data_IF_179900275470
#
_entry.id   IF_179900275470
#
_cell.length_a   1.000
_cell.length_b   1.000
_cell.length_c   1.000
_cell.angle_alpha   90.00
_cell.angle_beta   90.00
_cell.angle_gamma   90.00
#
_symmetry.space_group_name_H-M   'P 1'
#
loop_
_entity.id
_entity.type
_entity.pdbx_description
1 polymer ?
#
# COMPACT_ATOMS: atom_id res chain seq x y z
N UNK A 1 2.81 -40.70 16.69
CA UNK A 1 2.03 -41.76 15.70
C UNK A 1 2.10 -41.67 14.28
N UNK A 2 3.40 -42.47 13.52
CA UNK A 2 3.32 -42.33 12.01
C UNK A 2 2.12 -42.35 11.87
N UNK A 3 1.59 -41.37 11.51
CA UNK A 3 -0.11 -41.77 10.46
C UNK A 3 1.07 -41.64 8.76
N UNK A 4 0.32 -43.34 8.65
CA UNK A 4 0.69 -43.30 6.90
C UNK A 4 -0.44 -42.46 5.93
N UNK A 5 -0.47 -42.00 5.31
CA UNK A 5 -1.38 -40.72 4.45
C UNK A 5 -0.99 -41.73 3.43
N UNK A 6 -1.65 -41.56 1.99
CA UNK A 6 -1.93 -41.89 0.58
C UNK A 6 -1.92 -40.83 -0.14
N UNK A 7 -0.74 -40.14 -0.22
CA UNK A 7 -0.57 -38.87 -1.25
C UNK A 7 -1.49 -39.36 -3.09
N UNK A 8 -2.20 -38.31 -3.04
CA UNK A 8 -1.89 -38.39 -4.61
C UNK A 8 -1.33 -38.53 -5.41
N UNK A 9 -1.33 -40.06 -6.04
CA UNK A 9 0.20 -39.95 -7.28
C UNK A 9 0.41 -39.31 -8.43
N UNK A 10 0.60 -37.76 -8.75
CA UNK A 10 0.95 -37.70 -10.00
C UNK A 10 1.53 -38.20 -11.40
N UNK A 11 0.35 -38.38 -12.24
CA UNK A 11 1.49 -38.39 -13.19
C UNK A 11 2.71 -37.89 -13.83
N UNK A 12 3.72 -38.53 -13.84
CA UNK A 12 4.91 -38.28 -14.21
C UNK A 12 5.13 -38.34 -15.80
N UNK A 13 5.14 -37.25 -16.34
CA UNK A 13 5.44 -36.97 -18.05
C UNK A 13 6.79 -37.13 -18.68
N UNK A 14 7.11 -36.85 -19.64
CA UNK A 14 8.48 -37.21 -20.56
C UNK A 14 9.11 -35.89 -20.75
N UNK A 15 8.37 -34.78 -20.82
CA UNK A 15 8.92 -33.45 -21.14
C UNK A 15 10.49 -32.63 -20.40
N UNK A 16 11.20 -32.77 -21.29
CA UNK A 16 12.67 -32.18 -21.19
C UNK A 16 12.70 -31.44 -22.10
N UNK A 17 13.32 -29.95 -21.90
CA UNK A 17 13.57 -28.90 -22.45
C UNK A 17 15.61 -28.56 -22.33
N UNK A 18 15.98 -27.93 -23.63
CA UNK A 18 17.24 -27.69 -23.53
C UNK A 18 17.73 -26.46 -23.20
N UNK A 19 18.22 -26.03 -21.92
CA UNK A 19 18.49 -24.84 -21.54
C UNK A 19 20.08 -24.60 -21.54
N UNK A 20 20.95 -23.71 -22.08
CA UNK A 20 22.08 -23.64 -22.43
C UNK A 20 22.61 -24.75 -22.47
N UNK A 21 22.61 -25.75 -23.45
CA UNK A 21 23.17 -27.01 -23.94
C UNK A 21 22.88 -28.07 -22.63
N UNK A 22 21.69 -27.95 -21.45
CA UNK A 22 21.79 -28.33 -20.78
C UNK A 22 20.24 -29.14 -20.93
N UNK A 23 20.40 -30.49 -20.51
CA UNK A 23 19.05 -31.17 -20.48
C UNK A 23 18.25 -30.71 -18.68
N UNK A 24 17.34 -30.43 -19.35
CA UNK A 24 15.95 -30.04 -17.85
C UNK A 24 14.92 -30.58 -18.07
N UNK A 25 14.84 -31.47 -16.99
CA UNK A 25 13.31 -31.95 -17.04
C UNK A 25 12.30 -32.03 -16.27
N UNK A 26 11.36 -31.80 -16.87
CA UNK A 26 9.67 -31.37 -16.42
C UNK A 26 8.68 -31.60 -16.43
N UNK A 27 8.69 -33.14 -15.52
CA UNK A 27 7.91 -34.22 -15.80
C UNK A 27 6.49 -33.85 -14.85
N UNK A 28 6.32 -32.69 -14.46
CA UNK A 28 5.04 -31.85 -13.69
C UNK A 28 4.51 -31.12 -14.55
N UNK A 29 5.26 -30.35 -15.77
CA UNK A 29 4.49 -29.12 -16.68
C UNK A 29 3.07 -29.22 -16.98
N UNK A 30 2.11 -30.70 -16.85
CA UNK A 30 0.56 -30.81 -16.85
C UNK A 30 -0.16 -29.77 -15.98
N UNK A 31 0.48 -29.34 -14.77
CA UNK A 31 -0.03 -28.75 -13.63
C UNK A 31 -0.07 -27.61 -14.31
N UNK A 32 0.51 -27.02 -15.04
CA UNK A 32 0.64 -25.45 -15.49
C UNK A 32 -0.28 -24.96 -16.37
N UNK A 33 -1.26 -26.28 -16.49
CA UNK A 33 -2.55 -25.81 -16.79
C UNK A 33 -3.90 -25.85 -15.68
N UNK A 34 -3.99 -24.94 -15.59
CA UNK A 34 -5.01 -24.84 -14.14
C UNK A 34 -6.31 -25.37 -14.65
N UNK A 35 -6.84 -25.27 -15.72
CA UNK A 35 -8.02 -25.51 -16.26
C UNK A 35 -8.35 -26.71 -16.62
N UNK A 36 -7.10 -27.33 -17.26
CA UNK A 36 -7.32 -28.75 -17.52
C UNK A 36 -7.79 -29.83 -17.13
N UNK A 37 -8.81 -30.47 -17.23
CA UNK A 37 -9.45 -31.67 -16.08
C UNK A 37 -8.79 -32.50 -15.42
N UNK A 38 -7.53 -33.28 -15.53
CA UNK A 38 -6.68 -33.40 -14.77
C UNK A 38 -6.00 -32.97 -13.44
N UNK A 39 -5.84 -31.84 -14.50
CA UNK A 39 -5.07 -30.58 -13.22
C UNK A 39 -6.15 -30.56 -12.05
N UNK A 40 -7.55 -29.84 -12.69
CA UNK A 40 -8.31 -29.39 -11.42
C UNK A 40 -8.95 -31.12 -10.48
N UNK A 41 -8.80 -31.81 -11.13
CA UNK A 41 -9.15 -33.59 -10.46
C UNK A 41 -7.81 -33.75 -9.49
N UNK A 42 -6.46 -33.48 -9.84
CA UNK A 42 -5.36 -33.53 -8.96
C UNK A 42 -5.39 -32.46 -7.08
N UNK A 43 -5.58 -31.38 -8.27
CA UNK A 43 -5.82 -30.37 -6.90
C UNK A 43 -6.84 -30.86 -5.93
N UNK A 44 -8.06 -31.02 -6.53
CA UNK A 44 -9.31 -31.80 -5.92
C UNK A 44 -8.59 -32.86 -4.70
N UNK A 45 -8.43 -33.64 -5.25
CA UNK A 45 -7.46 -34.80 -4.43
C UNK A 45 -6.59 -34.43 -3.53
N UNK A 46 -5.74 -33.52 -3.49
CA UNK A 46 -4.66 -32.98 -3.03
C UNK A 46 -5.31 -31.91 -1.47
N UNK A 47 -6.74 -31.16 -2.19
CA UNK A 47 -7.34 -30.32 -0.91
C UNK A 47 -7.82 -31.80 -0.03
N UNK A 48 -8.64 -32.63 -0.43
CA UNK A 48 -9.42 -33.38 0.36
C UNK A 48 -8.79 -34.17 1.40
N UNK A 49 -7.36 -34.57 0.49
CA UNK A 49 -6.01 -35.07 1.36
C UNK A 49 -6.04 -33.83 2.54
N UNK A 50 -5.44 -32.81 2.51
CA UNK A 50 -5.44 -31.82 3.16
C UNK A 50 -6.40 -31.53 4.30
N UNK A 51 -7.61 -31.29 3.75
CA UNK A 51 -8.65 -31.00 4.60
C UNK A 51 -8.81 -32.43 5.50
N UNK A 52 -8.95 -33.46 5.52
CA UNK A 52 -8.92 -34.24 5.68
C UNK A 52 -7.81 -34.65 7.12
N UNK A 53 -6.42 -34.14 6.95
CA UNK A 53 -5.66 -34.20 7.66
C UNK A 53 -5.52 -33.11 8.93
N UNK A 54 -5.93 -31.32 8.44
CA UNK A 54 -6.49 -30.73 9.62
C UNK A 54 -7.38 -31.26 10.20
N UNK A 55 -8.62 -31.76 10.08
CA UNK A 55 -9.85 -32.01 10.46
C UNK A 55 -9.31 -33.19 11.57
N UNK A 56 -8.29 -33.62 11.58
CA UNK A 56 -7.96 -34.79 12.39
C UNK A 56 -7.44 -33.94 13.99
N UNK A 57 -7.09 -32.88 13.50
CA UNK A 57 -6.05 -31.89 14.23
C UNK A 57 -6.78 -31.30 15.60
N UNK A 58 -6.65 -32.45 16.53
CA UNK A 58 -7.98 -31.82 18.52
C UNK A 58 -7.67 -30.07 18.42
N UNK A 59 -6.74 -29.30 18.48
CA UNK A 59 -6.76 -28.28 18.97
C UNK A 59 -7.28 -27.39 17.71
N UNK A 60 -8.08 -27.73 16.49
CA UNK A 60 -8.16 -26.78 15.43
C UNK A 60 -9.29 -25.95 15.77
N UNK A 61 -10.10 -26.09 16.34
CA UNK A 61 -11.74 -25.31 16.72
C UNK A 61 -11.07 -24.59 18.15
N UNK A 62 -9.86 -24.91 18.73
CA UNK A 62 -10.00 -24.45 19.88
C UNK A 62 -9.05 -23.01 19.28
N UNK A 63 -7.91 -23.33 18.52
CA UNK A 63 -7.24 -22.00 17.52
C UNK A 63 -8.16 -21.44 16.82
N UNK A 64 -9.03 -21.57 15.97
CA UNK A 64 -9.94 -21.00 15.27
C UNK A 64 -10.82 -19.72 16.46
N UNK A 65 -11.29 -20.43 17.24
CA UNK A 65 -12.45 -19.73 18.72
C UNK A 65 -11.59 -18.68 18.75
N UNK A 66 -10.28 -19.05 19.12
CA UNK A 66 -8.86 -18.01 19.95
C UNK A 66 -8.93 -17.12 18.52
N UNK A 67 -8.46 -17.35 17.74
CA UNK A 67 -7.82 -16.06 16.19
C UNK A 67 -9.56 -15.50 16.15
N UNK A 68 -10.63 -15.89 16.59
CA UNK A 68 -11.80 -15.37 15.78
C UNK A 68 -12.47 -14.09 17.11
N UNK A 69 -11.63 -14.55 18.36
CA UNK A 69 -11.95 -13.47 19.23
C UNK A 69 -10.78 -12.56 19.14
N UNK A 70 -9.39 -12.78 18.89
CA UNK A 70 -8.47 -11.93 18.52
C UNK A 70 -8.88 -10.77 17.68
N UNK A 71 -9.75 -11.40 16.07
CA UNK A 71 -9.72 -10.64 14.81
C UNK A 71 -10.94 -9.71 15.18
N UNK A 72 -11.97 -9.90 16.50
CA UNK A 72 -12.82 -9.40 16.91
C UNK A 72 -13.37 -7.78 17.77
N UNK A 73 -12.94 -6.91 16.77
CA UNK A 73 -12.16 -5.86 17.30
C UNK A 73 -12.98 -4.66 16.37
N UNK A 74 -13.17 -3.45 16.92
CA UNK A 74 -13.14 -2.16 16.07
C UNK A 74 -11.67 -1.80 14.96
N UNK A 75 -11.65 -1.75 13.84
CA UNK A 75 -10.37 -1.32 13.06
C UNK A 75 -10.55 0.04 12.78
N UNK A 76 -10.03 0.68 12.76
CA UNK A 76 -9.61 2.26 11.97
C UNK A 76 -8.29 2.32 11.15
N UNK A 77 -8.28 3.30 10.18
CA UNK A 77 -7.55 3.93 9.26
C UNK A 77 -7.63 5.16 9.84
N UNK A 78 -6.50 6.22 9.32
CA UNK A 78 -6.41 7.48 9.96
C UNK A 78 -7.41 7.99 8.61
N UNK A 79 -8.27 8.95 9.47
CA UNK A 79 -8.68 9.77 9.13
C UNK A 79 -8.57 10.94 7.81
N UNK A 80 -8.54 10.96 7.03
CA UNK A 80 -8.03 12.36 6.12
C UNK A 80 -9.58 13.34 5.62
N UNK A 81 -9.09 14.76 5.85
CA UNK A 81 -10.19 15.35 5.41
C UNK A 81 -9.75 16.42 3.92
N UNK A 82 -11.06 16.35 3.23
CA UNK A 82 -11.19 16.91 1.56
C UNK A 82 -12.54 17.68 1.45
N UNK A 83 -12.35 19.28 1.39
CA UNK A 83 -12.99 20.04 2.10
C UNK A 83 -13.51 19.90 3.92
N UNK A 84 -14.95 20.38 3.98
CA UNK A 84 -15.28 20.46 5.56
C UNK A 84 -15.26 18.91 6.04
N UNK A 85 -15.13 18.05 5.13
CA UNK A 85 -15.40 16.38 5.71
C UNK A 85 -13.97 15.64 5.77
N UNK A 86 -14.56 14.53 6.39
CA UNK A 86 -13.37 13.74 7.07
C UNK A 86 -14.18 12.52 6.53
N UNK A 87 -12.95 11.31 5.73
CA UNK A 87 -13.34 10.08 5.52
C UNK A 87 -12.22 9.44 6.37
N UNK A 88 -12.78 8.14 6.90
CA UNK A 88 -12.13 6.71 7.24
C UNK A 88 -12.89 5.85 6.74
N UNK A 89 -11.69 4.96 7.08
CA UNK A 89 -12.25 3.11 6.66
C UNK A 89 -12.11 2.89 8.00
N UNK A 90 -13.43 1.89 8.30
CA UNK A 90 -13.77 1.33 9.94
C UNK A 90 -14.17 -0.55 9.41
N UNK A 91 -13.93 -1.52 10.32
CA UNK A 91 -13.93 -2.38 10.22
C UNK A 91 -14.40 -2.65 11.66
N UNK A 92 -16.15 -2.90 11.57
CA UNK A 92 -16.46 -3.43 13.07
C UNK A 92 -15.96 -4.82 14.30
N UNK A 93 -14.65 -5.51 13.09
CA UNK A 93 -14.71 -6.92 13.70
C UNK A 93 -14.10 -7.74 12.42
N UNK A 94 -15.56 -8.48 12.60
CA UNK A 94 -15.33 -9.60 11.23
C UNK A 94 -15.62 -9.32 10.11
N UNK A 95 -16.10 -8.31 9.90
CA UNK A 95 -16.66 -7.53 8.11
C UNK A 95 -15.24 -8.23 7.01
N UNK A 96 -15.88 -8.74 6.17
CA UNK A 96 -14.81 -9.01 5.12
C UNK A 96 -14.21 -7.65 4.60
N UNK A 97 -14.92 -6.82 4.23
CA UNK A 97 -13.71 -6.07 3.99
C UNK A 97 -14.39 -4.46 5.03
N UNK A 98 -13.36 -3.51 5.34
CA UNK A 98 -14.01 -2.59 5.85
C UNK A 98 -14.72 -1.58 5.40
N UNK A 99 -15.67 -0.71 5.53
CA UNK A 99 -16.56 0.19 5.19
C UNK A 99 -16.22 1.63 5.22
N UNK A 100 -15.83 2.56 3.90
CA UNK A 100 -15.43 3.81 4.39
C UNK A 100 -17.22 4.67 4.66
N UNK A 101 -16.73 5.69 5.69
CA UNK A 101 -17.19 6.22 6.53
C UNK A 101 -16.98 7.85 5.98
N UNK A 102 -17.41 8.69 6.38
CA UNK A 102 -17.93 9.98 6.10
C UNK A 102 -18.52 10.91 7.19
N UNK A 103 -17.58 11.88 7.60
CA UNK A 103 -18.14 13.10 8.81
C UNK A 103 -17.90 13.70 8.53
N UNK A 104 -19.12 15.34 8.72
CA UNK A 104 -18.94 16.61 8.43
C UNK A 104 -18.32 17.03 9.89
N UNK A 105 -17.26 17.86 9.51
CA UNK A 105 -16.05 18.27 10.69
C UNK A 105 -15.63 17.12 11.38
N UNK A 106 -15.17 17.80 12.66
CA UNK A 106 -14.74 16.80 13.61
C UNK A 106 -15.22 16.13 14.88
N UNK A 107 -16.94 16.84 14.99
CA UNK A 107 -17.93 16.45 16.19
C UNK A 107 -18.71 15.89 15.25
N UNK A 108 -18.97 15.76 14.03
CA UNK A 108 -19.76 14.80 13.17
C UNK A 108 -20.11 13.87 13.60
N UNK A 109 -22.10 13.31 13.55
CA UNK A 109 -22.20 12.50 13.81
C UNK A 109 -21.28 11.24 12.21
N UNK A 110 -20.42 10.39 12.25
CA UNK A 110 -20.17 9.48 11.02
C UNK A 110 -21.50 8.65 10.48
N UNK A 111 -21.16 8.63 9.03
CA UNK A 111 -22.21 8.24 8.42
C UNK A 111 -21.85 7.31 6.88
N UNK A 112 -22.17 5.82 6.90
CA UNK A 112 -21.51 4.85 5.97
C UNK A 112 -21.95 5.52 4.86
N UNK A 113 -20.53 5.91 3.55
CA UNK A 113 -20.78 6.38 2.35
C UNK A 113 -20.53 4.96 1.70
N UNK A 114 -19.62 3.94 1.46
CA UNK A 114 -19.29 3.20 0.71
C UNK A 114 -19.10 1.64 1.56
N UNK A 115 -19.62 0.86 1.43
CA UNK A 115 -19.78 -0.54 2.14
C UNK A 115 -19.49 -1.44 1.11
N UNK A 116 -18.16 -1.94 0.53
CA UNK A 116 -17.75 -2.86 0.00
C UNK A 116 -18.05 -4.43 0.25
N UNK A 117 -19.07 -4.69 1.22
CA UNK A 117 -19.83 -5.93 1.40
C UNK A 117 -21.08 -6.22 0.89
N UNK A 118 -21.63 -4.95 0.66
CA UNK A 118 -22.37 -5.21 -0.66
C UNK A 118 -22.74 -5.06 -1.75
N UNK A 119 -21.16 -5.06 -2.27
CA UNK A 119 -21.14 -5.14 -3.84
C UNK A 119 -20.91 -6.68 -4.70
N UNK A 120 -21.02 -7.63 -3.63
CA UNK A 120 -21.31 -8.91 -4.24
C UNK A 120 -22.12 -10.05 -3.32
N UNK A 121 -22.80 -10.87 -3.82
CA UNK A 121 -24.00 -11.93 -2.84
C UNK A 121 -22.80 -13.05 -2.27
N UNK A 122 -21.03 -13.12 -2.85
CA UNK A 122 -20.45 -13.87 -2.53
C UNK A 122 -18.86 -13.28 -2.03
N UNK A 123 -19.27 -12.20 -1.47
CA UNK A 123 -18.07 -11.04 -0.61
C UNK A 123 -16.55 -11.66 -1.64
N UNK A 124 -16.62 -11.65 -2.99
CA UNK A 124 -15.88 -11.71 -4.40
C UNK A 124 -15.05 -10.64 -4.52
N UNK A 125 -16.07 -9.64 -4.42
CA UNK A 125 -15.38 -7.75 -5.18
C UNK A 125 -15.15 -7.41 -4.11
N UNK A 126 -13.97 -6.34 -4.41
CA UNK A 126 -13.14 -5.76 -3.08
C UNK A 126 -12.90 -4.45 -3.96
N UNK A 127 -13.12 -3.39 -2.99
CA UNK A 127 -12.54 -2.10 -3.11
C UNK A 127 -11.46 -1.97 -2.95
N UNK A 128 -10.36 -1.57 -4.04
CA UNK A 128 -8.85 -1.83 -3.67
C UNK A 128 -8.23 -0.45 -4.10
N UNK A 129 -8.89 0.57 -3.96
CA UNK A 129 -8.58 1.88 -3.82
C UNK A 129 -9.78 2.88 -3.89
N UNK A 130 -9.40 4.20 -3.58
CA UNK A 130 -10.37 5.50 -3.50
C UNK A 130 -9.61 6.87 -3.85
N UNK A 131 -9.89 7.54 -4.25
CA UNK A 131 -9.50 9.42 -4.24
C UNK A 131 -10.87 10.12 -4.44
N UNK A 132 -10.53 11.15 -3.16
CA UNK A 132 -12.05 12.08 -2.71
C UNK A 132 -11.73 13.59 -3.65
N UNK A 133 -12.29 13.81 -4.22
CA UNK A 133 -12.17 15.06 -4.76
C UNK A 133 -11.91 16.28 -3.27
N UNK A 134 -11.40 17.53 -4.01
CA UNK A 134 -10.64 18.48 -2.99
C UNK A 134 -11.53 18.95 -2.19
N UNK A 135 -12.91 19.35 -2.44
CA UNK A 135 -13.63 19.81 -1.84
C UNK A 135 -14.76 18.53 -1.29
N UNK A 136 -14.28 17.78 -1.15
CA UNK A 136 -14.98 16.49 -0.59
C UNK A 136 -16.54 16.03 -0.95
N UNK A 137 -16.97 16.97 -2.31
CA UNK A 137 -18.17 16.09 -2.89
C UNK A 137 -18.44 14.78 -3.53
N UNK A 138 -17.13 14.31 -4.06
CA UNK A 138 -17.37 13.09 -5.16
C UNK A 138 -16.51 11.92 -5.03
N UNK A 139 -16.44 11.27 -5.31
CA UNK A 139 -15.58 9.66 -4.33
C UNK A 139 -15.34 9.18 -5.33
N UNK A 140 -13.93 8.88 -6.17
CA UNK A 140 -13.96 8.03 -7.11
C UNK A 140 -13.47 6.53 -6.26
N UNK A 141 -13.84 5.21 -6.62
CA UNK A 141 -13.25 4.24 -6.29
C UNK A 141 -13.44 3.18 -7.02
N UNK A 142 -12.22 2.35 -6.78
CA UNK A 142 -11.67 1.04 -7.68
C UNK A 142 -12.42 -0.19 -7.39
N UNK A 143 -12.88 -0.75 -8.00
CA UNK A 143 -13.38 -2.07 -7.45
C UNK A 143 -12.91 -3.43 -8.55
N UNK A 144 -12.51 -4.24 -7.77
CA UNK A 144 -11.91 -5.85 -8.17
C UNK A 144 -12.83 -6.54 -8.12
N UNK A 145 -13.27 -7.13 -9.26
CA UNK A 145 -13.36 -8.75 -8.86
C UNK A 145 -12.92 -9.93 -8.87
N UNK A 146 -12.91 -10.59 -8.42
CA UNK A 146 -12.23 -12.16 -8.08
C UNK A 146 -10.65 -12.02 -7.85
N UNK A 147 -10.79 -10.50 -7.13
CA UNK A 147 -9.06 -10.80 -6.75
C UNK A 147 -8.31 -10.56 -8.26
N UNK A 148 -8.72 -9.86 -9.21
CA UNK A 148 -8.05 -9.34 -10.41
C UNK A 148 -7.30 -8.19 -10.34
N UNK A 149 -6.71 -7.88 -10.90
CA UNK A 149 -5.32 -6.56 -11.21
C UNK A 149 -6.64 -5.60 -11.68
N UNK A 150 -7.10 -5.92 -12.62
CA UNK A 150 -8.47 -5.30 -13.35
C UNK A 150 -9.11 -4.74 -12.50
N UNK A 151 -9.84 -3.65 -13.09
CA UNK A 151 -10.34 -2.38 -11.79
C UNK A 151 -11.44 -1.88 -12.90
N UNK A 152 -12.71 -1.13 -12.22
CA UNK A 152 -13.59 -0.48 -12.76
C UNK A 152 -13.32 0.15 -11.91
N UNK A 153 -13.74 1.87 -12.48
CA UNK A 153 -13.83 3.27 -11.25
C UNK A 153 -15.04 3.35 -11.46
N UNK A 154 -15.67 3.51 -10.16
CA UNK A 154 -17.12 4.05 -9.92
C UNK A 154 -17.28 5.96 -9.19
N UNK A 155 -18.42 6.32 -9.46
CA UNK A 155 -17.84 7.46 -9.21
C UNK A 155 -19.15 7.29 -7.94
N UNK A 156 -18.89 8.21 -7.23
CA UNK A 156 -20.35 8.68 -5.99
C UNK A 156 -20.40 10.24 -5.50
N UNK A 157 -21.75 10.38 -5.20
CA UNK A 157 -21.87 11.97 -4.60
C UNK A 157 -21.74 11.45 -3.78
N UNK A 158 -20.96 11.93 -2.63
CA UNK A 158 -20.61 11.75 -1.20
C UNK A 158 -21.79 12.19 -0.68
N UNK A 159 -22.64 13.14 -1.01
CA UNK A 159 -23.55 13.96 -0.10
C UNK A 159 -24.66 13.06 -0.04
N UNK A 160 -25.37 12.26 -1.37
CA UNK A 160 -26.21 11.32 -1.52
C UNK A 160 -25.57 10.09 -1.43
N UNK A 161 -24.88 9.60 -1.41
CA UNK A 161 -23.95 8.24 -0.96
C UNK A 161 -24.58 7.16 -2.56
N UNK A 162 -24.93 8.46 -4.00
CA UNK A 162 -25.50 7.57 -4.72
C UNK A 162 -24.55 7.73 -5.87
N UNK A 163 -24.17 6.37 -6.67
CA UNK A 163 -23.29 6.37 -7.66
C UNK A 163 -24.19 6.96 -9.14
N UNK A 164 -22.91 7.88 -9.75
CA UNK A 164 -23.40 7.94 -11.11
C UNK A 164 -23.41 7.04 -11.89
N UNK A 165 -24.05 7.26 -13.03
CA UNK A 165 -24.47 5.67 -13.87
C UNK A 165 -23.25 5.37 -14.85
N UNK A 166 -21.98 6.19 -14.67
CA UNK A 166 -21.09 5.59 -15.84
C UNK A 166 -19.77 5.19 -14.68
N UNK A 167 -19.50 4.10 -15.56
CA UNK A 167 -18.29 3.08 -14.95
C UNK A 167 -17.59 3.48 -16.06
N UNK A 168 -15.72 3.10 -15.65
CA UNK A 168 -14.82 3.68 -16.57
C UNK A 168 -14.35 2.22 -16.15
N UNK A 169 -14.20 1.56 -17.38
CA UNK A 169 -13.67 -0.02 -17.00
C UNK A 169 -12.13 0.17 -18.12
N UNK A 170 -10.79 -1.26 -17.67
CA UNK A 170 -10.22 -1.15 -18.55
C UNK A 170 -8.94 -1.24 -17.81
N UNK A 171 -9.43 0.20 -16.15
CA UNK A 171 -7.97 0.04 -15.14
C UNK A 171 -7.11 -0.80 -14.60
N UNK A 172 -6.22 -0.78 -13.91
CA UNK A 172 -5.34 -1.62 -13.31
C UNK A 172 -4.28 -0.80 -12.46
N UNK A 173 -4.80 -0.86 -11.10
CA UNK A 173 -3.71 -0.09 -10.16
C UNK A 173 -4.14 1.55 -10.47
N UNK A 174 -5.21 1.83 -10.95
CA UNK A 174 -5.14 3.42 -11.50
C UNK A 174 -5.25 3.92 -10.65
N UNK A 175 -4.31 5.52 -10.70
CA UNK A 175 -4.29 6.53 -9.84
C UNK A 175 -5.44 7.41 -10.31
N UNK A 176 -6.05 8.28 -9.47
CA UNK A 176 -6.68 9.33 -9.41
C UNK A 176 -6.66 10.65 -9.05
N UNK A 177 -6.88 11.19 -9.99
CA UNK A 177 -6.06 12.99 -9.68
C UNK A 177 -7.43 13.88 -10.28
N UNK A 178 -7.97 14.00 -8.94
CA UNK A 178 -9.07 15.10 -9.21
C UNK A 178 -8.57 16.60 -9.83
N UNK A 179 -9.45 17.20 -10.78
CA UNK A 179 -9.11 18.72 -10.95
C UNK A 179 -9.65 19.38 -9.57
N UNK A 180 -8.74 20.54 -9.22
CA UNK A 180 -9.08 21.69 -8.36
C UNK A 180 -10.90 22.12 -7.63
N UNK A 181 -11.46 21.82 -9.24
CA UNK A 181 -13.17 22.57 -9.32
C UNK A 181 -14.00 21.18 -9.52
N UNK A 182 -13.14 20.19 -9.23
CA UNK A 182 -13.93 19.16 -8.98
C UNK A 182 -14.67 18.36 -10.13
N UNK A 183 -14.45 19.07 -11.40
CA UNK A 183 -15.13 18.88 -12.81
C UNK A 183 -15.26 18.09 -13.38
N UNK A 184 -14.20 16.97 -12.99
CA UNK A 184 -13.51 15.85 -13.56
C UNK A 184 -12.25 15.21 -12.84
N UNK A 185 -11.72 14.52 -13.56
CA UNK A 185 -10.40 13.57 -13.01
C UNK A 185 -9.60 12.96 -13.89
N UNK A 186 -8.36 12.87 -13.88
CA UNK A 186 -6.95 11.81 -14.97
C UNK A 186 -6.96 11.02 -14.01
N UNK A 187 -7.04 9.76 -15.03
CA UNK A 187 -6.76 8.45 -14.64
C UNK A 187 -5.93 7.59 -15.73
N UNK A 188 -5.51 6.99 -15.58
CA UNK A 188 -4.83 5.78 -16.39
C UNK A 188 -5.53 4.66 -16.61
N UNK A 189 -5.52 3.93 -17.81
CA UNK A 189 -6.18 2.87 -18.37
C UNK A 189 -5.51 2.00 -19.44
N UNK A 190 -5.85 0.76 -19.80
CA UNK A 190 -5.03 0.04 -20.73
C UNK A 190 -6.23 -0.33 -21.78
N UNK A 191 -5.68 -0.73 -23.02
CA UNK A 191 -6.76 -0.59 -24.33
C UNK A 191 -8.04 -2.29 -23.70
N UNK A 192 -9.06 -2.08 -24.25
CA UNK A 192 -10.02 -2.80 -23.98
C UNK A 192 -9.47 -4.24 -24.70
N UNK A 193 -8.59 -4.47 -25.93
CA UNK A 193 -8.82 -5.69 -26.70
C UNK A 193 -7.60 -6.37 -25.86
N UNK A 194 -6.48 -6.44 -25.05
CA UNK A 194 -5.78 -7.23 -24.19
C UNK A 194 -6.30 -8.74 -23.56
N UNK A 195 -6.10 -9.59 -24.22
CA UNK A 195 -6.52 -11.34 -23.69
C UNK A 195 -6.08 -11.07 -21.94
N UNK A 196 -6.64 -11.73 -21.09
CA UNK A 196 -6.80 -12.05 -19.55
C UNK A 196 -4.74 -12.63 -19.88
N UNK A 197 -4.52 -12.97 -20.26
CA UNK A 197 -3.36 -13.57 -19.75
C UNK A 197 -2.26 -12.54 -21.13
N UNK A 198 -2.54 -12.03 -21.68
CA UNK A 198 -1.41 -10.49 -21.99
C UNK A 198 -0.81 -10.09 -20.95
N UNK A 199 0.02 -9.36 -21.12
CA UNK A 199 1.09 -8.28 -20.91
C UNK A 199 0.58 -7.10 -20.99
N UNK A 200 0.30 -6.82 -19.86
CA UNK A 200 -0.05 -5.46 -19.67
C UNK A 200 0.66 -3.83 -20.58
N UNK A 201 -0.01 -3.54 -20.95
CA UNK A 201 1.10 -2.99 -22.25
C UNK A 201 -0.18 -1.70 -23.14
N UNK A 202 0.89 -0.99 -23.70
CA UNK A 202 0.39 0.67 -23.92
C UNK A 202 -0.69 1.67 -22.75
N UNK A 203 -0.50 1.37 -21.66
CA UNK A 203 -1.57 2.03 -20.95
C UNK A 203 -0.91 3.53 -21.40
N UNK A 204 -2.10 4.37 -20.85
CA UNK A 204 -2.70 5.99 -21.65
C UNK A 204 -3.18 6.70 -20.48
N UNK A 205 -3.19 7.90 -20.22
CA UNK A 205 -3.64 8.75 -19.25
C UNK A 205 -4.68 9.35 -20.36
N UNK A 206 -6.11 9.67 -19.31
CA UNK A 206 -6.79 10.23 -19.85
C UNK A 206 -7.62 10.71 -19.12
N UNK A 207 -8.56 11.62 -19.53
CA UNK A 207 -9.20 12.56 -18.54
C UNK A 207 -10.73 12.18 -19.01
N UNK A 208 -11.23 12.03 -17.40
CA UNK A 208 -12.60 11.87 -17.57
C UNK A 208 -13.62 13.37 -17.19
N UNK A 209 -14.55 13.75 -17.87
CA UNK A 209 -16.10 14.10 -17.59
C UNK A 209 -16.38 14.03 -16.75
N UNK A 210 -16.78 14.54 -15.22
CA UNK A 210 -17.74 13.95 -14.85
C UNK A 210 -19.27 14.14 -15.58
N UNK A 211 -20.66 13.33 -15.58
CA UNK A 211 -21.50 12.97 -16.15
C UNK A 211 -21.51 12.63 -17.68
N UNK A 212 -20.51 12.06 -18.55
CA UNK A 212 -20.42 11.54 -19.38
C UNK A 212 -19.68 10.68 -19.56
N UNK A 213 -20.14 9.44 -20.78
CA UNK A 213 -19.51 8.37 -20.85
C UNK A 213 -18.16 8.15 -21.16
N UNK A 214 -17.85 7.00 -20.62
CA UNK A 214 -16.18 6.44 -20.73
C UNK A 214 -15.87 6.95 -21.90
N UNK A 215 -16.38 6.90 -23.11
CA UNK A 215 -15.93 6.88 -25.00
C UNK A 215 -15.97 8.02 -25.22
N UNK A 216 -16.43 9.76 -24.39
CA UNK A 216 -16.17 10.53 -24.38
C UNK A 216 -15.02 11.18 -23.72
N UNK A 217 -14.34 10.23 -22.72
CA UNK A 217 -12.70 11.02 -22.53
C UNK A 217 -11.82 10.93 -23.45
N UNK A 218 -10.81 12.27 -23.20
CA UNK A 218 -9.83 12.87 -23.98
C UNK A 218 -8.80 11.85 -23.62
N UNK A 219 -8.12 11.21 -24.53
CA UNK A 219 -6.82 10.68 -24.61
C UNK A 219 -5.77 11.59 -24.15
N UNK A 220 -5.18 11.84 -22.92
CA UNK A 220 -4.01 13.17 -22.70
C UNK A 220 -2.81 12.46 -23.25
N UNK A 221 -2.50 11.16 -23.03
CA UNK A 221 -1.04 11.14 -22.93
C UNK A 221 -0.96 9.88 -23.43
N UNK A 222 0.15 9.16 -24.25
CA UNK A 222 0.63 8.25 -24.69
C UNK A 222 1.70 7.85 -24.80
N UNK A 223 2.52 6.60 -24.82
CA UNK A 223 3.54 6.49 -25.49
C UNK A 223 3.90 4.79 -26.44
N UNK A 224 3.26 4.82 -27.27
CA UNK A 224 2.92 3.77 -28.36
C UNK A 224 4.64 3.39 -28.59
N UNK A 225 5.72 3.69 -28.56
CA UNK A 225 7.07 3.77 -28.78
C UNK A 225 7.78 3.33 -27.58
N UNK A 226 6.73 2.96 -26.41
CA UNK A 226 7.41 2.61 -25.01
C UNK A 226 6.11 1.79 -24.40
N UNK A 227 5.93 0.72 -24.98
CA UNK A 227 4.35 0.22 -24.56
C UNK A 227 3.99 -0.37 -22.97
N UNK A 228 5.58 -0.79 -22.24
CA UNK A 228 5.41 -0.80 -21.08
C UNK A 228 5.53 0.17 -19.61
N UNK A 229 5.70 1.34 -20.31
CA UNK A 229 5.29 2.47 -19.46
C UNK A 229 4.09 2.52 -18.89
N UNK A 230 3.77 3.12 -17.81
CA UNK A 230 2.44 3.48 -16.91
C UNK A 230 2.73 5.01 -16.44
N UNK A 231 1.57 5.85 -16.32
CA UNK A 231 1.37 6.92 -16.50
C UNK A 231 0.29 7.31 -14.92
N UNK A 232 0.62 7.22 -14.16
CA UNK A 232 0.31 7.33 -12.89
C UNK A 232 0.10 9.21 -12.62
N UNK A 233 -1.15 9.80 -12.83
CA UNK A 233 -1.21 11.17 -12.32
C UNK A 233 -1.27 11.36 -11.26
N UNK A 234 -0.64 12.69 -10.56
CA UNK A 234 -1.29 13.26 -9.68
C UNK A 234 -1.06 14.62 -9.90
N UNK A 235 -1.93 15.21 -8.57
CA UNK A 235 -2.42 16.98 -8.93
C UNK A 235 -1.03 17.74 -7.87
N UNK A 236 -0.43 18.78 -8.13
CA UNK A 236 0.00 19.60 -7.49
C UNK A 236 -0.72 20.13 -6.39
N UNK A 237 -0.19 21.12 -5.29
CA UNK A 237 -0.50 21.07 -4.07
C UNK A 237 -1.38 22.57 -3.84
N UNK A 238 -1.31 23.06 -5.00
CA UNK A 238 -1.62 24.56 -5.51
C UNK A 238 -2.49 24.23 -6.68
N UNK A 239 -2.75 22.78 -7.37
CA UNK A 239 -3.82 22.50 -8.72
C UNK A 239 -3.09 23.31 -9.73
N UNK A 240 -1.83 23.72 -9.93
CA UNK A 240 -1.37 24.63 -11.17
C UNK A 240 -0.77 23.30 -12.19
N UNK A 241 -0.38 21.85 -11.71
CA UNK A 241 0.12 21.01 -12.52
C UNK A 241 -0.45 19.69 -12.15
N UNK A 242 -0.31 19.04 -13.71
CA UNK A 242 -0.70 17.52 -13.25
C UNK A 242 0.79 17.29 -13.24
N UNK A 243 1.16 15.94 -13.05
CA UNK A 243 2.60 15.51 -12.43
C UNK A 243 2.25 14.03 -12.82
N UNK A 244 3.18 13.44 -13.56
CA UNK A 244 3.05 11.55 -13.99
C UNK A 244 4.68 11.02 -13.20
N UNK A 245 4.57 10.57 -12.33
CA UNK A 245 5.26 9.27 -12.02
C UNK A 245 5.44 7.95 -12.76
N UNK A 246 6.38 8.17 -14.07
CA UNK A 246 6.05 7.33 -14.44
C UNK A 246 7.24 5.97 -14.47
N UNK A 247 6.58 4.53 -14.74
CA UNK A 247 7.09 3.65 -14.24
C UNK A 247 7.16 2.36 -15.31
N UNK A 248 8.53 2.14 -15.62
CA UNK A 248 8.66 0.85 -15.98
C UNK A 248 8.42 -0.65 -15.19
N UNK A 249 7.34 -1.21 -15.53
CA UNK A 249 6.60 -2.54 -14.59
C UNK A 249 7.26 -2.24 -13.17
N UNK A 250 7.81 -3.54 -12.11
CA UNK A 250 7.92 -3.25 -10.65
C UNK A 250 9.61 -2.76 -10.80
N UNK A 251 10.12 -2.01 -11.26
CA UNK A 251 11.36 -1.08 -11.48
C UNK A 251 11.76 -0.24 -10.25
N UNK A 252 12.21 -0.20 -9.28
CA UNK A 252 12.66 1.07 -8.37
C UNK A 252 13.40 2.07 -8.58
N UNK A 253 12.80 2.12 -10.31
CA UNK A 253 13.33 3.65 -11.05
C UNK A 253 12.27 4.57 -11.37
N UNK A 254 11.85 5.58 -11.78
CA UNK A 254 10.92 6.25 -12.25
C UNK A 254 11.55 7.56 -13.15
N UNK A 255 10.53 8.01 -13.92
CA UNK A 255 10.94 9.38 -14.91
C UNK A 255 9.64 10.24 -14.18
N UNK A 256 9.55 11.59 -14.12
CA UNK A 256 8.93 12.48 -13.51
C UNK A 256 8.73 13.71 -14.84
N UNK A 257 7.15 13.74 -15.28
CA UNK A 257 7.13 14.41 -16.28
C UNK A 257 5.74 15.76 -15.94
N UNK A 258 5.63 16.91 -16.17
CA UNK A 258 4.54 17.36 -15.72
C UNK A 258 3.92 18.43 -16.62
N UNK A 259 2.95 18.92 -16.91
CA UNK A 259 2.36 20.22 -17.75
C UNK A 259 0.93 20.81 -16.51
N UNK A 260 1.05 21.92 -16.80
CA UNK A 260 -0.05 22.82 -16.53
C UNK A 260 -1.54 22.68 -16.59
N UNK A 261 -2.20 22.46 -15.74
CA UNK A 261 -3.32 21.90 -15.65
C UNK A 261 -4.54 22.62 -16.53
N UNK A 262 -4.33 23.77 -16.51
CA UNK A 262 -4.88 25.10 -17.42
C UNK A 262 -4.19 24.98 -18.87
N UNK A 263 -3.25 24.30 -19.13
CA UNK A 263 -2.64 24.30 -20.52
C UNK A 263 -2.70 23.12 -21.17
N UNK A 264 -3.42 23.14 -22.82
CA UNK A 264 -3.03 22.39 -23.78
C UNK A 264 -1.78 21.99 -24.08
N UNK A 265 -1.53 20.95 -24.72
CA UNK A 265 0.21 20.41 -24.85
C UNK A 265 1.08 19.49 -24.54
N UNK A 266 1.81 19.21 -24.98
CA UNK A 266 2.89 18.12 -24.47
C UNK A 266 3.31 18.21 -22.87
N UNK A 267 3.66 17.24 -22.26
CA UNK A 267 3.96 17.07 -21.12
C UNK A 267 5.30 17.18 -21.31
N UNK A 268 5.92 18.53 -20.20
CA UNK A 268 7.64 18.45 -20.33
C UNK A 268 8.01 17.25 -19.31
N UNK A 269 9.43 16.49 -19.65
CA UNK A 269 9.64 16.12 -19.42
C UNK A 269 10.69 16.10 -18.61
N UNK A 270 10.48 16.59 -17.43
CA UNK A 270 11.54 16.90 -16.43
C UNK A 270 12.64 15.90 -15.69
N UNK A 271 12.34 14.61 -15.42
CA UNK A 271 13.24 13.43 -15.54
C UNK A 271 13.32 12.50 -16.53
N UNK A 272 13.53 12.33 -17.19
CA UNK A 272 13.25 11.25 -18.34
C UNK A 272 14.34 10.07 -17.88
N UNK A 273 15.58 10.00 -17.63
CA UNK A 273 16.49 9.08 -17.36
C UNK A 273 16.31 8.43 -16.07
N UNK A 274 15.64 6.98 -16.39
CA UNK A 274 14.89 6.07 -14.82
C UNK A 274 16.27 5.73 -14.40
N UNK A 275 16.93 6.67 -13.82
CA UNK A 275 18.42 6.16 -12.84
C UNK A 275 18.29 6.40 -12.08
N UNK A 276 17.47 6.52 -10.75
CA UNK A 276 16.86 6.60 -9.77
C UNK A 276 15.55 6.92 -9.38
N UNK A 277 15.12 6.67 -8.19
CA UNK A 277 13.85 6.56 -7.92
C UNK A 277 13.60 8.48 -7.59
N UNK A 278 12.26 8.87 -8.16
CA UNK A 278 11.96 10.49 -8.06
C UNK A 278 9.90 10.20 -7.12
N UNK A 279 10.03 10.63 -6.28
CA UNK A 279 9.04 10.99 -5.03
C UNK A 279 8.62 12.36 -5.52
N UNK A 280 7.43 12.51 -6.22
CA UNK A 280 6.81 14.23 -6.01
C UNK A 280 6.48 14.59 -4.51
N UNK A 281 6.95 14.76 -3.85
CA UNK A 281 6.42 15.06 -2.82
C UNK A 281 5.49 16.65 -2.24
N UNK A 282 5.65 17.75 -3.39
CA UNK A 282 4.69 18.84 -3.19
C UNK A 282 5.67 19.77 -4.28
N UNK A 283 5.06 21.00 -4.26
CA UNK A 283 5.71 22.17 -4.82
C UNK A 283 5.26 23.65 -4.03
N UNK A 284 6.38 24.43 -4.48
CA UNK A 284 5.69 25.88 -3.94
C UNK A 284 6.06 26.74 -5.57
N UNK A 285 4.92 27.02 -5.99
CA UNK A 285 5.15 27.49 -7.76
C UNK A 285 5.59 27.05 -8.12
N UNK A 286 6.90 27.59 -9.11
CA UNK A 286 7.34 26.89 -9.95
C UNK A 286 8.67 25.60 -9.27
N UNK A 287 8.81 25.22 -8.38
CA UNK A 287 9.63 24.50 -7.11
C UNK A 287 9.48 23.37 -7.04
N UNK A 288 9.78 22.52 -7.77
CA UNK A 288 9.17 20.92 -6.95
C UNK A 288 9.98 20.50 -6.08
N UNK A 289 9.39 19.80 -4.96
CA UNK A 289 9.78 19.48 -3.81
C UNK A 289 10.03 17.03 -3.94
N UNK A 290 11.32 16.83 -4.33
CA UNK A 290 11.51 15.66 -4.32
C UNK A 290 12.43 14.77 -3.18
N UNK A 291 11.72 13.48 -2.67
CA UNK A 291 12.01 12.45 -2.45
C UNK A 291 13.11 11.96 -3.60
N UNK A 292 14.21 11.28 -3.36
CA UNK A 292 15.31 10.36 -4.11
C UNK A 292 16.23 10.20 -4.10
N UNK A 293 16.37 8.30 -4.41
CA UNK A 293 18.15 8.02 -3.82
C UNK A 293 18.85 8.61 -4.86
N UNK A 294 18.67 9.11 -5.83
CA UNK A 294 19.66 9.78 -6.88
C UNK A 294 21.30 9.63 -6.00
N UNK A 295 22.22 9.46 -6.24
CA UNK A 295 23.16 9.45 -5.93
C UNK A 295 23.28 9.53 -4.33
N UNK A 296 22.26 8.61 -3.48
CA UNK A 296 22.09 9.03 -1.87
C UNK A 296 21.09 7.56 -1.86
N UNK A 297 21.77 6.26 -1.63
CA UNK A 297 20.92 5.42 -1.43
C UNK A 297 20.26 4.96 -0.11
N UNK A 298 19.67 5.84 0.71
CA UNK A 298 19.15 6.22 1.80
C UNK A 298 18.19 7.31 1.37
N UNK A 299 18.43 7.66 0.28
CA UNK A 299 17.26 8.54 0.23
C UNK A 299 17.63 10.39 0.32
N UNK A 300 17.29 11.36 -0.38
CA UNK A 300 17.22 13.02 0.31
C UNK A 300 16.36 13.44 -0.60
N UNK A 301 16.06 14.89 0.42
CA UNK A 301 14.80 15.98 -0.16
C UNK A 301 15.57 16.91 -1.05
N UNK A 302 15.80 17.06 -2.34
CA UNK A 302 15.64 17.64 -3.49
C UNK A 302 15.06 19.08 -3.63
N UNK A 303 15.18 20.02 -3.91
CA UNK A 303 14.54 21.22 -4.39
C UNK A 303 14.79 21.17 -6.17
N UNK A 304 13.82 21.31 -7.00
CA UNK A 304 13.70 21.83 -8.65
C UNK A 304 13.30 23.14 -8.84
N UNK A 305 13.81 23.86 -9.39
CA UNK A 305 13.30 25.34 -9.60
C UNK A 305 12.90 24.64 -11.41
N UNK A 306 11.49 24.19 -11.65
CA UNK A 306 11.24 23.59 -13.28
C UNK A 306 11.49 24.67 -14.55
N UNK A 307 11.69 25.44 -14.03
CA UNK A 307 12.52 27.37 -15.09
C UNK A 307 13.99 26.99 -15.07
N UNK A 308 14.21 26.30 -14.47
CA UNK A 308 16.01 25.82 -14.01
C UNK A 308 16.35 23.97 -14.22
N UNK A 309 15.79 23.25 -14.91
CA UNK A 309 15.53 22.07 -14.57
C UNK A 309 16.77 21.26 -14.04
N UNK A 310 17.95 21.88 -14.86
CA UNK A 310 19.38 21.05 -15.27
C UNK A 310 19.77 20.47 -14.18
N UNK A 311 20.08 19.14 -13.57
CA UNK A 311 20.39 18.84 -12.27
C UNK A 311 21.85 19.75 -11.60
N UNK A 312 22.37 20.22 -12.40
CA UNK A 312 23.41 21.36 -11.71
C UNK A 312 22.96 22.15 -10.86
N UNK A 313 21.78 22.92 -10.77
CA UNK A 313 20.90 23.91 -10.66
C UNK A 313 19.48 23.23 -8.89
N UNK A 314 20.02 22.12 -9.02
CA UNK A 314 18.86 21.29 -8.05
C UNK A 314 20.17 21.64 -6.66
N UNK A 315 18.43 21.87 -5.77
CA UNK A 315 19.12 22.10 -4.24
C UNK A 315 18.92 21.15 -3.19
N UNK A 316 19.84 20.49 -2.62
CA UNK A 316 19.95 20.11 -1.58
C UNK A 316 19.29 20.11 -0.48
N UNK A 317 17.79 19.74 -0.03
CA UNK A 317 17.37 20.71 1.36
C UNK A 317 17.92 19.76 2.01
N UNK A 318 17.26 18.26 2.19
CA UNK A 318 17.50 17.28 3.43
C UNK A 318 18.40 16.04 3.08
N UNK A 319 20.03 16.66 3.29
CA UNK A 319 21.12 15.21 3.16
C UNK A 319 20.71 13.95 2.97
N UNK A 320 21.18 12.87 2.78
CA UNK A 320 21.32 11.74 3.00
C UNK A 320 21.75 11.48 4.37
N UNK A 321 21.27 10.41 5.38
CA UNK A 321 21.43 10.25 6.88
C UNK A 321 21.78 9.02 7.13
N UNK A 322 21.75 8.26 8.20
CA UNK A 322 21.94 7.14 8.29
C UNK A 322 21.46 5.88 8.09
N UNK A 323 19.95 6.49 8.59
CA UNK A 323 18.81 5.95 8.01
C UNK A 323 18.27 5.69 7.01
N UNK A 324 17.62 5.05 6.06
CA UNK A 324 16.97 5.11 5.12
C UNK A 324 15.52 5.73 4.86
N UNK A 325 15.18 6.12 4.46
CA UNK A 325 14.08 7.38 3.77
C UNK A 325 13.18 6.42 3.65
N UNK A 326 11.93 5.62 4.06
CA UNK A 326 10.76 4.96 3.96
C UNK A 326 9.83 5.91 3.26
N UNK A 327 9.26 6.80 3.63
CA UNK A 327 8.34 7.88 3.29
C UNK A 327 8.51 9.38 3.29
N UNK A 328 8.15 10.30 2.10
CA UNK A 328 8.02 11.66 2.94
C UNK A 328 6.86 12.17 2.31
N UNK A 329 6.97 13.27 2.64
CA UNK A 329 5.52 14.58 2.11
C UNK A 329 5.75 15.50 3.17
N UNK A 330 5.20 16.62 2.56
CA UNK A 330 4.98 17.65 3.23
C UNK A 330 3.53 18.41 4.06
N UNK A 331 4.12 18.67 5.37
CA UNK A 331 2.88 18.87 5.87
C UNK A 331 3.45 20.24 7.19
N UNK A 332 2.59 21.22 7.42
CA UNK A 332 3.07 22.48 7.87
C UNK A 332 4.05 23.30 7.27
N UNK A 333 3.91 23.27 5.48
CA UNK A 333 4.29 23.92 4.88
C UNK A 333 6.01 23.36 4.97
N UNK A 334 6.34 22.76 5.73
CA UNK A 334 7.47 21.88 5.71
C UNK A 334 7.67 20.54 5.35
N UNK A 335 8.89 19.67 5.94
CA UNK A 335 8.19 18.36 5.19
C UNK A 335 8.54 17.34 6.66
N UNK A 336 7.78 15.68 6.65
CA UNK A 336 8.08 15.02 7.26
C UNK A 336 8.89 14.15 6.50
N UNK A 337 9.42 12.97 7.31
CA UNK A 337 10.42 11.79 6.68
C UNK A 337 9.80 10.95 7.98
N UNK A 338 9.68 9.82 7.17
CA UNK A 338 9.51 8.42 8.10
C UNK A 338 10.72 7.88 7.84
N UNK A 339 11.50 7.38 8.67
CA UNK A 339 12.83 6.63 8.48
C UNK A 339 12.99 5.44 9.26
N UNK A 340 13.52 4.71 8.21
CA UNK A 340 13.72 2.91 8.27
C UNK A 340 15.02 3.23 9.48
N UNK A 341 14.79 2.77 10.58
CA UNK A 341 15.93 2.66 11.49
C UNK A 341 15.82 1.20 11.72
N UNK A 342 16.85 0.33 11.55
CA UNK A 342 16.84 -0.74 11.86
C UNK A 342 15.58 -1.84 11.74
N UNK A 343 15.13 -1.63 10.89
CA UNK A 343 13.08 -2.21 10.41
C UNK A 343 12.23 -1.69 11.40
N UNK A 344 13.00 -0.73 12.10
CA UNK A 344 11.24 0.25 12.69
C UNK A 344 11.24 1.98 12.33
N UNK A 345 10.62 2.47 12.31
CA UNK A 345 10.35 3.66 12.07
C UNK A 345 10.11 5.16 13.37
N UNK A 346 11.22 5.75 12.74
CA UNK A 346 11.30 7.49 13.55
C UNK A 346 10.44 8.21 12.03
N UNK A 347 9.81 9.75 12.88
CA UNK A 347 9.47 10.26 12.42
C UNK A 347 9.69 11.45 13.00
N UNK A 348 10.70 12.55 11.70
CA UNK A 348 10.64 13.78 11.65
C UNK A 348 10.41 14.59 10.76
N UNK A 349 10.53 16.26 11.22
CA UNK A 349 9.71 17.21 10.86
C UNK A 349 10.85 17.94 10.67
N UNK A 350 10.57 18.72 9.57
CA UNK A 350 11.75 19.77 8.90
C UNK A 350 10.78 21.04 7.83
N UNK A 351 11.58 22.07 8.38
CA UNK A 351 10.96 23.07 7.60
C UNK A 351 11.61 23.45 6.67
N UNK A 352 11.13 24.22 5.84
CA UNK A 352 10.55 24.25 4.27
C UNK A 352 12.32 24.12 3.94
N UNK A 353 13.50 24.77 4.52
CA UNK A 353 14.73 24.88 3.79
C UNK A 353 15.20 23.55 4.22
N UNK A 354 14.66 22.93 4.84
CA UNK A 354 15.52 21.85 5.11
C UNK A 354 16.03 21.32 6.58
N UNK A 355 15.63 22.39 7.29
CA UNK A 355 16.52 22.83 8.76
C UNK A 355 15.52 21.67 9.37
N UNK A 356 16.03 20.33 10.26
CA UNK A 356 15.36 19.31 11.51
C UNK A 356 14.87 20.30 12.07
N UNK A 357 13.15 20.49 12.35
CA UNK A 357 12.45 21.02 13.09
C UNK A 357 12.25 19.96 14.60
N UNK A 358 11.87 19.25 14.54
CA UNK A 358 12.03 18.26 15.48
C UNK A 358 12.05 16.51 15.17
N UNK A 359 12.20 16.13 16.13
CA UNK A 359 11.64 14.39 16.10
C UNK A 359 10.24 14.14 16.99
N UNK A 360 9.27 13.46 16.47
CA UNK A 360 8.45 12.90 17.01
C UNK A 360 8.36 11.52 17.94
N UNK A 361 8.18 11.66 19.36
CA UNK A 361 7.77 10.77 19.84
C UNK A 361 6.89 9.72 19.94
N UNK A 362 7.51 8.78 19.10
CA UNK A 362 6.59 7.37 18.66
C UNK A 362 5.85 6.57 20.08
N UNK A 363 4.78 6.05 19.85
CA UNK A 363 4.47 5.43 21.18
C UNK A 363 5.63 4.33 21.75
N UNK A 364 6.21 3.43 20.75
CA UNK A 364 7.33 3.02 21.25
C UNK A 364 8.06 2.50 19.49
N UNK A 365 8.55 1.19 19.53
CA UNK A 365 9.24 0.43 18.81
C UNK A 365 8.30 -0.42 17.67
N UNK A 366 8.03 0.44 16.41
CA UNK A 366 6.94 -0.08 15.92
C UNK A 366 6.85 0.19 14.27
N UNK A 367 5.89 0.25 13.44
CA UNK A 367 5.82 0.98 12.16
C UNK A 367 4.66 1.97 12.39
N UNK A 368 4.65 3.08 11.16
CA UNK A 368 3.69 4.10 11.38
C UNK A 368 3.62 3.54 9.64
N UNK A 369 1.85 3.46 9.62
CA UNK A 369 1.22 3.23 8.65
C UNK A 369 0.24 4.71 8.05
N UNK A 370 -0.35 4.56 7.24
CA UNK A 370 -1.17 5.20 6.16
C UNK A 370 -1.53 7.06 7.13
N UNK A 371 -0.41 7.11 7.12
CA UNK A 371 -0.13 8.61 7.29
C UNK A 371 -0.50 9.43 6.37
N UNK A 372 -1.98 10.52 6.83
CA UNK A 372 -2.83 10.95 6.30
C UNK A 372 -1.95 12.58 6.57
N UNK A 373 -1.48 13.92 5.73
CA UNK A 373 -0.78 15.08 5.56
C UNK A 373 -1.12 15.95 4.47
N UNK A 374 -1.99 16.74 4.14
CA UNK A 374 -1.51 18.10 3.63
C UNK A 374 -0.31 18.79 3.48
N UNK A 375 0.26 19.63 2.86
CA UNK A 375 1.38 20.24 2.56
C UNK A 375 0.96 21.55 3.59
N UNK A 376 -0.29 21.97 3.49
CA UNK A 376 -0.87 23.30 4.63
C UNK A 376 -1.21 23.16 6.19
N UNK A 377 -1.72 21.87 6.37
CA UNK A 377 -2.23 21.17 7.72
C UNK A 377 -1.33 21.52 8.78
N UNK A 378 -1.87 21.97 9.90
CA UNK A 378 -1.02 22.29 10.67
C UNK A 378 -1.29 21.04 11.72
N UNK A 379 -1.77 19.63 11.30
CA UNK A 379 -1.75 18.04 12.05
C UNK A 379 -1.59 17.04 11.01
N UNK A 380 -1.36 16.12 11.11
CA UNK A 380 -1.53 14.95 10.56
C UNK A 380 -2.11 13.64 11.27
N UNK A 381 -2.71 13.17 10.68
CA UNK A 381 -2.96 11.35 11.60
C UNK A 381 -2.19 9.91 10.86
N UNK A 382 -2.15 9.20 11.51
CA UNK A 382 -1.45 7.91 11.37
C UNK A 382 -1.97 7.09 11.92
N UNK A 383 -1.86 6.23 11.39
CA UNK A 383 -2.02 4.41 12.23
C UNK A 383 -0.41 4.17 12.96
N UNK A 384 -0.26 3.62 14.29
CA UNK A 384 1.14 2.90 14.77
C UNK A 384 0.46 1.37 15.05
N UNK A 385 1.55 0.45 14.82
CA UNK A 385 1.64 -0.77 15.63
C UNK A 385 2.67 -1.41 15.85
N UNK A 386 2.56 -2.73 16.71
CA UNK A 386 4.09 -3.36 16.62
C UNK A 386 3.49 -4.78 16.81
N UNK A 387 4.59 -5.59 16.58
CA UNK A 387 4.38 -7.03 17.39
C UNK A 387 3.02 -7.22 18.38
N UNK A 388 3.19 -6.22 19.46
CA UNK A 388 2.09 -6.36 20.33
C UNK A 388 1.02 -6.02 20.84
N UNK A 389 1.24 -4.68 19.75
CA UNK A 389 0.12 -3.09 19.86
C UNK A 389 -0.57 -3.42 18.66
N UNK A 390 -1.89 -3.79 19.19
CA UNK A 390 -2.62 -3.29 17.24
C UNK A 390 -2.76 -1.84 16.70
N UNK A 391 -3.02 -2.05 15.39
CA UNK A 391 -3.02 -0.72 14.91
C UNK A 391 -3.99 0.32 15.84
N UNK A 392 -3.33 1.38 16.51
CA UNK A 392 -3.96 2.51 16.73
C UNK A 392 -4.07 3.45 15.98
N UNK A 393 -5.20 4.67 16.03
CA UNK A 393 -4.56 5.63 15.44
C UNK A 393 -4.31 6.41 15.94
N UNK A 394 -3.28 7.48 15.54
CA UNK A 394 -3.02 8.62 16.58
C UNK A 394 -3.28 10.27 15.59
N UNK A 395 -3.43 11.18 15.96
CA UNK A 395 -3.44 12.46 15.40
C UNK A 395 -2.06 13.05 15.92
N UNK A 396 -1.26 13.92 15.68
CA UNK A 396 -0.28 14.53 15.81
C UNK A 396 -0.33 16.12 16.04
N UNK A 397 -0.84 17.17 16.64
CA UNK A 397 -0.71 18.38 16.43
C UNK A 397 0.64 18.81 16.45
N UNK A 398 1.12 20.11 15.31
CA UNK A 398 2.58 20.43 15.12
C UNK A 398 2.79 21.74 16.11
N UNK A 399 1.82 22.49 16.01
CA UNK A 399 1.88 22.99 17.04
C UNK A 399 2.09 22.66 18.73
N UNK A 400 1.44 22.39 18.94
CA UNK A 400 1.27 21.75 19.99
C UNK A 400 2.11 20.89 20.95
N UNK A 401 2.47 20.04 19.73
CA UNK A 401 3.61 19.05 19.98
C UNK A 401 2.89 18.26 20.68
N UNK A 402 1.40 17.52 20.45
CA UNK A 402 0.73 16.82 20.91
C UNK A 402 0.21 15.63 20.32
N UNK A 403 0.46 14.12 20.98
CA UNK A 403 0.11 13.44 20.23
C UNK A 403 -0.80 12.84 20.41
N UNK A 404 -2.27 12.55 20.11
CA UNK A 404 -3.25 12.20 20.70
C UNK A 404 -3.85 10.91 20.03
N UNK A 405 -4.30 9.93 20.76
CA UNK A 405 -5.20 8.56 20.15
C UNK A 405 -6.57 9.00 19.98
N UNK A 406 -6.74 8.90 18.38
CA UNK A 406 -8.66 9.09 18.58
C UNK A 406 -9.65 8.43 18.75
N UNK A 407 -9.03 6.94 18.54
CA UNK A 407 -10.16 6.11 19.46
C UNK A 407 -9.59 4.93 19.94
N UNK A 408 -10.71 4.96 21.19
CA UNK A 408 -9.80 3.83 22.51
C UNK A 408 -10.50 2.35 22.05
N UNK A 409 -9.98 1.93 21.52
CA UNK A 409 -10.12 0.18 21.01
C UNK A 409 -9.95 -1.05 21.73
N UNK A 410 -10.74 -1.81 22.79
CA UNK A 410 -10.46 -2.80 23.75
C UNK A 410 -10.11 -4.13 22.82
N UNK A 411 -9.11 -4.50 22.75
CA UNK A 411 -8.53 -5.60 22.23
C UNK A 411 -8.72 -7.14 23.29
N UNK A 412 -8.94 -8.22 22.47
CA UNK A 412 -8.74 -9.60 23.55
C UNK A 412 -7.50 -9.66 23.81
N UNK A 413 -6.64 -9.33 23.33
CA UNK A 413 -4.92 -9.65 23.64
C UNK A 413 -4.59 -8.48 24.56
N UNK A 414 -3.97 -9.12 25.58
CA UNK A 414 -2.95 -8.29 26.84
C UNK A 414 -1.49 -8.49 26.86
N UNK A 415 -0.64 -7.12 26.09
CA UNK A 415 0.37 -7.17 25.86
C UNK A 415 1.47 -7.25 27.24
N UNK A 416 1.05 -7.37 27.93
CA UNK A 416 1.78 -6.87 29.72
C UNK A 416 2.68 -8.01 29.60
N UNK A 417 2.11 -9.64 29.61
CA UNK A 417 2.95 -10.84 29.82
C UNK A 417 3.92 -10.90 28.74
N UNK A 418 4.16 -10.10 27.82
CA UNK A 418 5.08 -10.11 26.12
C UNK A 418 6.30 -9.64 26.26
N UNK A 419 7.18 -9.87 25.38
CA UNK A 419 8.42 -8.94 25.22
C UNK A 419 8.35 -8.82 23.49
N UNK A 420 8.88 -7.80 23.20
CA UNK A 420 9.47 -8.00 21.75
C UNK A 420 11.33 -7.28 21.78
N UNK A 421 11.86 -7.96 21.53
CA UNK A 421 13.56 -8.17 21.43
C UNK A 421 13.87 -7.46 20.05
N UNK A 422 14.38 -6.76 19.65
CA UNK A 422 15.27 -6.63 18.58
C UNK A 422 16.69 -7.01 18.89
N UNK A 423 17.21 -8.06 17.85
CA UNK A 423 18.62 -8.74 18.16
C UNK A 423 19.14 -8.66 16.84
N UNK A 424 20.64 -8.55 16.84
CA UNK A 424 21.62 -8.71 15.77
C UNK A 424 22.11 -10.24 15.13
N UNK A 425 22.31 -10.52 14.37
CA UNK A 425 22.99 -11.72 13.80
C UNK A 425 23.94 -11.61 12.86
N UNK A 426 24.92 -12.38 13.22
CA UNK A 426 26.03 -12.60 11.71
C UNK A 426 25.09 -13.29 10.81
N UNK A 427 25.52 -13.23 9.32
CA UNK A 427 24.94 -14.40 8.26
C UNK A 427 26.16 -14.86 7.91
N UNK A 428 26.18 -15.89 7.06
CA UNK A 428 27.84 -16.38 6.57
C UNK A 428 28.63 -15.83 6.18
N UNK A 429 28.54 -14.47 5.91
CA UNK A 429 29.83 -13.31 5.01
C UNK A 429 29.75 -12.46 6.11
N UNK A 430 29.63 -12.41 7.31
CA UNK A 430 30.01 -11.41 8.14
C UNK A 430 28.99 -10.41 8.41
N UNK A 431 27.60 -10.30 7.59
CA UNK A 431 26.75 -9.26 7.31
C UNK A 431 26.06 -9.59 8.59
N UNK A 432 25.94 -8.30 9.42
CA UNK A 432 24.84 -8.14 10.26
C UNK A 432 23.66 -7.81 9.96
N UNK A 433 22.31 -8.85 10.50
CA UNK A 433 21.07 -8.98 9.92
C UNK A 433 20.04 -8.49 11.10
N UNK A 434 19.49 -7.78 11.24
CA UNK A 434 18.65 -7.41 12.57
C UNK A 434 17.39 -8.51 12.29
N UNK A 435 16.88 -8.85 13.31
CA UNK A 435 15.82 -9.61 13.80
C UNK A 435 14.89 -9.36 15.07
N UNK A 436 13.25 -9.67 14.81
CA UNK A 436 12.76 -9.19 15.68
C UNK A 436 12.40 -10.82 16.46
N UNK A 437 12.24 -10.95 17.78
CA UNK A 437 12.05 -12.04 18.72
C UNK A 437 10.90 -11.44 19.59
N UNK A 438 9.66 -12.23 19.43
CA UNK A 438 8.33 -11.49 19.78
C UNK A 438 8.00 -12.99 21.09
N UNK A 439 8.37 -12.95 22.15
CA UNK A 439 8.01 -14.04 22.82
C UNK A 439 7.14 -13.38 24.45
N UNK A 440 6.69 -15.10 25.36
CA UNK A 440 6.25 -14.56 26.80
C UNK A 440 7.97 -14.30 27.64
N UNK A 441 7.18 -13.20 28.72
CA UNK A 441 9.10 -12.86 29.12
C UNK A 441 9.49 -13.36 30.04
N UNK A 442 8.69 -14.41 30.34
CA UNK A 442 9.15 -15.57 31.49
C UNK A 442 9.02 -16.88 30.59
N UNK A 443 9.54 -16.75 29.62
CA UNK A 443 9.77 -18.23 28.64
C UNK A 443 11.60 -18.34 29.14
N UNK A 444 11.59 -19.74 29.45
CA UNK A 444 12.68 -20.23 29.45
C UNK A 444 13.61 -20.13 28.16
N UNK A 445 15.14 -20.24 28.11
CA UNK A 445 15.28 -20.11 26.72
C UNK A 445 16.40 -21.53 27.22
N UNK A 446 15.30 -22.31 26.85
CA UNK A 446 16.20 -23.51 26.79
C UNK A 446 16.14 -24.62 25.41
N UNK A 447 16.00 -23.79 24.56
CA UNK A 447 15.54 -24.76 22.74
C UNK A 447 14.73 -25.56 23.21
N UNK A 448 13.79 -25.97 23.62
CA UNK A 448 12.59 -26.80 23.69
C UNK A 448 11.39 -25.89 22.98
N UNK A 449 11.14 -24.80 22.90
CA UNK A 449 10.11 -24.27 22.26
C UNK A 449 10.11 -24.34 21.08
N UNK A 450 8.49 -24.42 20.51
CA UNK A 450 7.79 -24.08 19.30
C UNK A 450 8.34 -22.63 18.53
N UNK A 451 8.90 -23.18 17.34
CA UNK A 451 9.09 -20.93 16.89
C UNK A 451 9.03 -21.47 15.57
N UNK A 452 8.10 -20.32 14.86
CA UNK A 452 8.41 -19.43 13.84
C UNK A 452 8.89 -19.01 13.27
N UNK A 453 10.06 -19.05 12.53
CA UNK A 453 10.85 -18.28 11.83
C UNK A 453 10.12 -17.69 10.43
N UNK A 454 10.02 -16.65 10.45
CA UNK A 454 9.64 -15.62 9.34
C UNK A 454 10.72 -14.64 9.06
N UNK A 455 10.61 -15.02 7.40
CA UNK A 455 11.37 -13.85 6.50
C UNK A 455 10.91 -13.67 5.06
N UNK A 456 11.32 -12.40 4.30
CA UNK A 456 10.94 -12.77 3.01
C UNK A 456 12.19 -12.34 1.92
N UNK A 457 12.89 -11.52 1.75
CA UNK A 457 14.41 -11.04 1.40
C UNK A 457 14.17 -10.67 -0.18
N UNK A 458 13.25 -9.65 -0.45
CA UNK A 458 13.61 -8.82 -1.82
C UNK A 458 12.73 -8.10 -2.11
N UNK A 459 13.00 -7.49 -3.35
CA UNK A 459 12.11 -6.51 -4.15
C UNK A 459 11.93 -5.21 -2.88
N UNK A 460 13.07 -4.86 -2.27
CA UNK A 460 13.27 -3.91 -1.66
C UNK A 460 12.10 -3.40 -0.42
N UNK A 461 11.06 -4.82 -0.54
CA UNK A 461 10.58 -4.52 1.12
C UNK A 461 10.96 -4.79 2.52
N UNK A 462 10.76 -4.02 3.27
CA UNK A 462 10.55 -3.90 4.69
C UNK A 462 10.20 -4.81 5.38
N UNK A 463 10.38 -5.72 6.19
CA UNK A 463 9.47 -6.55 7.18
C UNK A 463 9.59 -5.73 8.43
N UNK A 464 8.67 -4.57 8.78
CA UNK A 464 8.76 -3.65 9.93
C UNK A 464 7.76 -4.69 10.99
N UNK A 465 8.20 -4.19 12.51
CA UNK A 465 6.72 -4.56 13.20
C UNK A 465 5.37 -4.28 12.88
N UNK A 466 4.69 -5.82 13.22
CA UNK A 466 2.94 -5.49 12.92
C UNK A 466 2.21 -6.22 13.42
N UNK A 467 1.07 -6.05 13.92
CA UNK A 467 0.75 -6.85 14.80
C UNK A 467 0.17 -7.75 13.69
N UNK A 468 -0.16 -8.92 14.50
CA UNK A 468 -1.23 -10.02 13.96
C UNK A 468 -2.22 -10.62 14.98
N UNK A 469 -3.64 -10.98 14.30
CA UNK A 469 -3.71 -12.24 15.57
C UNK A 469 -3.39 -13.41 15.59
N UNK A 470 -2.81 -13.99 14.52
CA UNK A 470 -2.08 -15.32 14.62
C UNK A 470 -0.59 -15.14 15.38
N UNK A 471 0.08 -13.87 15.10
CA UNK A 471 0.86 -13.95 15.77
C UNK A 471 0.52 -14.04 17.71
N UNK A 472 -0.08 -13.01 17.76
CA UNK A 472 -0.76 -12.94 19.01
C UNK A 472 -0.90 -14.47 20.00
N UNK A 473 -1.99 -15.38 19.44
CA UNK A 473 -2.43 -16.16 19.55
C UNK A 473 -0.89 -17.90 19.28
N UNK A 474 -0.29 -17.48 18.69
CA UNK A 474 0.95 -18.06 18.67
C UNK A 474 1.49 -18.07 20.06
N UNK A 475 2.29 -16.38 20.11
CA UNK A 475 3.05 -16.36 21.77
C UNK A 475 1.72 -16.50 23.05
N UNK A 476 0.61 -16.58 22.83
CA UNK A 476 -0.42 -17.10 24.49
C UNK A 476 -0.23 -18.77 24.10
N UNK A 477 0.34 -19.16 22.89
CA UNK A 477 0.25 -20.71 22.97
C UNK A 477 1.80 -21.27 23.74
N UNK A 478 2.84 -20.21 23.92
CA UNK A 478 4.29 -20.46 24.12
C UNK A 478 4.72 -21.11 23.33
N UNK A 479 4.90 -20.48 22.00
CA UNK A 479 5.80 -20.06 20.69
C UNK A 479 6.63 -19.01 21.03
#
# INVERSE_FOLDING_TARGET
MNRLFTYPTPHKGNITEVHHGREVADPYRWLEKPEAPETRQFIAEQVALTEGFLAEIPARAQIQARLSALWDYPKYQAPYQRGERLFFWKNDGLQNQAILYVQEGRDGEPRQLLDPNSLSEDGTTAVVGESVSDDGEWLAYLVAVHGSDRTEVHIRNVGSAQDLPEVLAHTKFASIAWLPDSSGFFYDRYPATQAADALYQNNALYFHQLKTDQDADQKVYDRPDNPSLAFPPEISNDGEFIVLRVWHAAISRNRLYYRRTSADGPFVQLIDEPDALYVFLGNEGDTFFLHTDWGAPRGRVMAVDINQPDRANWRELIPESEDAIDSAGMVNNGFYLVHMHHARHRLTLYQKDGTLYREVDLPGLGTLAFLQARSADSYFSFSFQSFLQPPTIYRYDIAADELTQLWDVPTAFDPAGYLTEQIFYQSKDGTTVPMFVTRKKDLALDGTHPTILYGYGGYSISLTPAFSPAIAQWVEAGG
#
